data_IF_642365560788
#
_entry.id   IF_642365560788
#
_cell.length_a   1.000
_cell.length_b   1.000
_cell.length_c   1.000
_cell.angle_alpha   90.00
_cell.angle_beta   90.00
_cell.angle_gamma   90.00
#
_symmetry.space_group_name_H-M   'P 1'
#
loop_
_entity.id
_entity.type
_entity.pdbx_description
1 polymer ?
#
# COMPACT_ATOMS: atom_id res chain seq x y z
N UNK A 1 30.78 12.79 -4.85
CA UNK A 1 30.21 11.58 -5.36
C UNK A 1 28.89 10.80 -3.63
N UNK A 2 27.57 11.49 -4.43
CA UNK A 2 26.82 11.47 -3.29
C UNK A 2 26.06 10.01 -3.61
N UNK A 3 26.46 9.06 -2.71
CA UNK A 3 25.71 7.54 -2.72
C UNK A 3 24.13 7.49 -3.06
N UNK A 4 23.90 6.34 -4.11
CA UNK A 4 22.57 6.06 -3.53
C UNK A 4 21.86 5.45 -2.24
N UNK A 5 21.25 6.24 -1.78
CA UNK A 5 20.94 5.71 0.07
C UNK A 5 19.65 4.66 -0.20
N UNK A 6 19.87 3.45 -0.36
CA UNK A 6 19.24 2.42 -0.42
C UNK A 6 17.96 2.67 0.13
N UNK A 7 16.69 2.26 -0.52
CA UNK A 7 14.89 2.59 -0.07
C UNK A 7 14.29 1.45 0.53
N UNK A 8 14.95 0.82 1.16
CA UNK A 8 14.68 -0.72 2.40
C UNK A 8 15.03 -0.20 3.86
N UNK A 9 15.85 0.28 4.12
CA UNK A 9 15.68 0.60 5.41
C UNK A 9 14.79 1.10 6.01
N UNK A 10 13.45 0.91 6.48
CA UNK A 10 12.61 1.26 7.30
C UNK A 10 13.17 1.16 8.68
N UNK A 11 13.88 2.15 9.48
CA UNK A 11 14.24 2.43 11.08
C UNK A 11 12.65 2.85 11.67
N UNK A 12 12.49 2.03 12.12
CA UNK A 12 10.76 2.42 12.84
C UNK A 12 10.89 0.65 13.96
N UNK A 13 11.93 0.65 14.51
CA UNK A 13 11.93 -0.11 15.95
C UNK A 13 11.19 0.24 16.78
N UNK A 14 9.88 0.77 16.80
CA UNK A 14 9.08 1.18 18.23
C UNK A 14 7.90 2.24 17.89
N UNK A 15 7.54 2.69 16.45
CA UNK A 15 6.18 2.63 16.28
C UNK A 15 5.11 2.00 16.50
N UNK A 16 4.18 1.68 17.10
CA UNK A 16 3.06 1.13 16.71
C UNK A 16 2.49 1.09 15.28
N UNK A 17 2.20 0.26 14.81
CA UNK A 17 1.52 0.33 13.18
C UNK A 17 0.28 1.14 13.68
N UNK A 18 0.00 2.12 13.02
CA UNK A 18 -1.67 2.78 13.36
C UNK A 18 -2.84 1.29 12.52
N UNK A 19 -3.72 1.55 14.12
CA UNK A 19 -4.42 0.76 14.14
C UNK A 19 -5.21 0.00 12.53
N UNK A 20 -5.12 -0.66 11.93
CA UNK A 20 -6.10 -1.10 10.56
C UNK A 20 -4.77 -1.11 9.51
N UNK A 21 -3.32 -0.66 9.88
CA UNK A 21 -2.08 -1.32 8.96
C UNK A 21 -2.02 -2.74 8.40
N UNK A 22 -2.13 -3.11 7.45
CA UNK A 22 -1.47 -4.25 6.75
C UNK A 22 -0.41 -4.00 5.76
N UNK A 23 0.44 -5.62 5.84
CA UNK A 23 1.40 -5.32 4.53
C UNK A 23 0.37 -6.04 3.70
N UNK A 24 -0.07 -5.68 2.37
CA UNK A 24 -1.16 -5.84 1.44
C UNK A 24 0.11 -5.88 -0.39
N UNK A 25 -0.39 -7.38 -0.34
CA UNK A 25 -0.17 -7.82 -1.74
C UNK A 25 -1.23 -7.48 -2.94
N UNK A 26 -0.88 -6.87 -4.13
CA UNK A 26 -1.60 -7.14 -5.26
C UNK A 26 -0.90 -8.12 -6.46
N UNK A 27 -1.95 -9.03 -6.26
CA UNK A 27 -1.79 -9.92 -7.50
C UNK A 27 -3.45 -9.83 -8.52
N UNK A 28 -2.78 -9.49 -9.65
CA UNK A 28 -3.75 -9.20 -10.50
C UNK A 28 -4.93 -8.16 -10.21
N UNK A 29 -6.34 -8.91 -9.63
CA UNK A 29 -7.53 -7.97 -8.97
C UNK A 29 -7.30 -8.22 -7.73
N UNK A 30 -6.87 -8.67 -7.02
CA UNK A 30 -7.00 -9.21 -5.59
C UNK A 30 -6.21 -8.38 -4.60
N UNK A 31 -6.20 -7.54 -3.77
CA UNK A 31 -4.87 -7.12 -2.92
C UNK A 31 -5.59 -8.08 -1.50
N UNK A 32 -4.49 -8.76 -1.28
CA UNK A 32 -4.13 -9.89 0.26
C UNK A 32 -3.76 -9.06 1.24
N UNK A 33 -4.66 -9.10 2.44
CA UNK A 33 -3.86 -7.87 3.76
C UNK A 33 -3.06 -8.97 4.48
N UNK A 34 -2.13 -8.99 4.75
CA UNK A 34 -1.39 -9.53 6.16
C UNK A 34 -0.73 -9.03 7.14
N UNK A 35 -0.65 -9.36 8.09
CA UNK A 35 -0.25 -8.69 9.43
C UNK A 35 1.14 -8.25 9.41
N UNK A 36 2.35 -8.55 8.52
CA UNK A 36 3.36 -8.89 8.64
C UNK A 36 3.68 -8.77 6.93
N UNK A 37 4.96 -8.42 6.51
CA UNK A 37 6.25 -9.23 5.39
C UNK A 37 6.07 -10.29 5.32
N UNK A 38 6.22 -11.10 6.21
CA UNK A 38 6.30 -12.74 6.44
C UNK A 38 5.26 -13.17 5.63
N UNK A 39 4.21 -12.50 5.86
CA UNK A 39 3.04 -13.09 4.17
C UNK A 39 2.47 -14.44 5.03
N UNK A 40 2.56 -14.28 6.62
CA UNK A 40 2.11 -16.01 7.16
C UNK A 40 0.88 -15.77 7.55
N UNK A 41 0.02 -14.89 8.09
CA UNK A 41 -1.26 -14.29 8.69
C UNK A 41 -1.63 -13.84 7.99
N UNK A 42 -2.75 -14.63 6.89
CA UNK A 42 -3.93 -13.61 5.99
C UNK A 42 -5.22 -12.87 6.77
N UNK A 43 -5.42 -11.76 6.89
CA UNK A 43 -6.37 -10.87 8.05
C UNK A 43 -7.72 -10.23 6.81
N UNK A 44 -7.26 -10.62 5.36
CA UNK A 44 -8.27 -10.15 4.53
C UNK A 44 -7.90 -10.43 3.09
N UNK A 45 -8.83 -10.41 2.03
CA UNK A 45 -8.82 -10.29 0.89
C UNK A 45 -9.75 -9.38 0.17
N UNK A 46 -9.12 -8.55 -0.59
CA UNK A 46 -10.21 -7.68 -1.62
C UNK A 46 -10.27 -7.60 -2.94
N UNK A 47 -11.39 -8.18 -3.07
CA UNK A 47 -11.38 -8.05 -5.39
C UNK A 47 -11.45 -6.64 -5.79
N UNK A 48 -10.82 -6.06 -5.98
CA UNK A 48 -10.60 -4.65 -6.80
C UNK A 48 -11.66 -4.49 -7.62
N UNK A 49 -12.30 -5.40 -8.55
CA UNK A 49 -13.10 -5.35 -9.92
C UNK A 49 -14.30 -4.74 -8.97
N UNK A 50 -14.53 -5.32 -7.95
CA UNK A 50 -15.93 -4.52 -7.15
C UNK A 50 -15.92 -3.38 -6.43
N UNK A 51 -14.49 -2.53 -6.77
CA UNK A 51 -14.44 -1.47 -6.04
C UNK A 51 -13.69 -0.12 -7.15
N UNK A 52 -14.44 1.17 -6.82
CA UNK A 52 -13.76 2.16 -7.84
C UNK A 52 -12.50 2.55 -7.41
N UNK A 53 -11.41 2.71 -8.26
CA UNK A 53 -9.88 3.21 -7.22
C UNK A 53 -9.91 4.91 -7.65
N UNK A 54 -8.97 5.44 -6.85
CA UNK A 54 -9.09 6.79 -7.44
C UNK A 54 -7.52 7.32 -6.08
N UNK A 55 -6.96 8.04 -6.67
CA UNK A 55 -6.07 9.13 -5.63
C UNK A 55 -6.48 9.35 -4.50
N UNK A 56 -6.09 9.66 -3.25
CA UNK A 56 -6.27 10.52 -2.44
C UNK A 56 -4.95 10.81 -1.75
N UNK A 57 -5.25 12.56 -1.44
CA UNK A 57 -6.54 13.41 -1.47
C UNK A 57 -6.51 13.29 -3.22
N UNK A 58 -8.28 13.54 -3.66
CA UNK A 58 -8.57 13.74 -5.07
C UNK A 58 -8.08 14.79 -5.65
N UNK A 59 -7.50 15.94 -5.41
CA UNK A 59 -6.61 16.86 -5.83
C UNK A 59 -5.18 16.78 -6.71
N UNK A 60 -4.87 15.75 -6.21
CA UNK A 60 -3.52 15.20 -6.37
C UNK A 60 -3.05 15.01 -7.86
N UNK A 61 -2.65 15.51 -8.89
CA UNK A 61 -2.68 14.62 -10.16
C UNK A 61 -1.81 13.37 -10.30
N UNK A 62 -2.40 12.70 -11.58
CA UNK A 62 -2.12 11.41 -11.45
C UNK A 62 -0.95 11.27 -12.44
N UNK A 63 0.72 11.15 -12.01
CA UNK A 63 1.90 11.82 -12.19
C UNK A 63 2.19 10.02 -13.31
N UNK A 64 2.53 9.93 -14.12
CA UNK A 64 2.29 8.99 -14.75
C UNK A 64 3.58 8.48 -14.65
N UNK A 65 4.40 7.87 -13.26
CA UNK A 65 5.85 7.63 -12.39
C UNK A 65 4.82 6.68 -11.54
N UNK A 66 5.41 5.19 -11.69
CA UNK A 66 5.01 4.11 -10.87
C UNK A 66 5.39 4.56 -9.42
N UNK A 67 5.73 5.12 -8.97
CA UNK A 67 6.05 5.25 -7.48
C UNK A 67 5.54 6.88 -6.96
N UNK A 68 4.48 6.61 -6.76
CA UNK A 68 3.79 7.68 -5.81
C UNK A 68 3.80 7.15 -4.70
N UNK A 69 4.02 8.12 -2.97
CA UNK A 69 3.96 7.58 -1.88
C UNK A 69 2.08 8.24 -1.80
N UNK A 70 1.44 8.42 -2.91
CA UNK A 70 0.02 8.99 -2.37
C UNK A 70 -0.73 7.43 -2.08
N UNK A 71 -1.76 7.81 -1.07
CA UNK A 71 -2.58 6.45 -0.49
C UNK A 71 -3.75 6.54 -1.69
N UNK A 72 -4.04 5.54 -1.97
CA UNK A 72 -5.03 5.26 -2.88
C UNK A 72 -6.42 4.94 -2.53
N UNK A 73 -7.40 5.33 -3.04
CA UNK A 73 -8.81 5.42 -2.11
C UNK A 73 -9.45 4.26 -2.99
N UNK A 74 -9.87 3.02 -1.93
CA UNK A 74 -11.06 2.22 -2.48
C UNK A 74 -12.68 2.63 -2.26
N UNK A 75 -13.38 2.41 -3.15
CA UNK A 75 -15.12 2.77 -2.91
C UNK A 75 -15.61 1.88 -3.57
N UNK A 76 -16.95 0.90 -2.70
CA UNK A 76 -17.16 0.14 -3.48
C UNK A 76 -18.45 0.70 -4.27
N UNK A 77 -18.25 0.20 -5.59
CA UNK A 77 -18.83 0.24 -6.69
C UNK A 77 -20.71 0.16 -6.32
#
# INVERSE_FOLDING_TARGET
>A
MQGINSLIEGKNVGQKRPKDSYFAVLKHETLSLYADEKMIECQGVITLSYYTVSLYPSYLPDNEVFLQDFPIRLKKK
#
